data_IF_009983931716
#
_entry.id   IF_009983931716
#
_cell.length_a   1.000
_cell.length_b   1.000
_cell.length_c   1.000
_cell.angle_alpha   90.00
_cell.angle_beta   90.00
_cell.angle_gamma   90.00
#
_symmetry.space_group_name_H-M   'P 1'
#
loop_
_entity.id
_entity.type
_entity.pdbx_description
1 polymer ?
#
# COMPACT_ATOMS: atom_id res chain seq x y z
N UNK A 1 -15.44 -15.85 -31.57
CA UNK A 1 -16.17 -15.74 -29.95
C UNK A 1 -15.45 -16.57 -28.88
N UNK A 2 -15.43 -18.13 -29.39
CA UNK A 2 -14.96 -18.80 -27.91
C UNK A 2 -13.69 -18.64 -27.96
N UNK A 3 -12.52 -18.53 -28.69
CA UNK A 3 -11.27 -17.93 -28.43
C UNK A 3 -11.45 -16.64 -28.38
N UNK A 4 -12.06 -15.58 -28.46
CA UNK A 4 -11.32 -14.02 -27.63
C UNK A 4 -12.12 -14.56 -25.85
N UNK A 5 -13.25 -15.23 -25.64
CA UNK A 5 -13.53 -15.49 -24.32
C UNK A 5 -12.36 -16.09 -23.76
N UNK A 6 -12.02 -17.32 -24.27
CA UNK A 6 -10.81 -18.46 -23.88
C UNK A 6 -9.87 -17.25 -23.31
N UNK A 7 -8.90 -16.22 -24.47
CA UNK A 7 -8.56 -15.32 -24.24
C UNK A 7 -8.14 -14.50 -23.03
N UNK A 8 -9.77 -13.97 -22.79
CA UNK A 8 -10.05 -13.42 -21.47
C UNK A 8 -10.36 -14.18 -20.07
N UNK A 9 -10.11 -15.02 -20.25
CA UNK A 9 -10.29 -16.04 -19.15
C UNK A 9 -8.98 -17.06 -18.66
N UNK A 10 -7.97 -16.71 -19.90
CA UNK A 10 -6.27 -17.08 -19.84
C UNK A 10 -5.83 -15.61 -18.85
N UNK A 11 -6.33 -14.71 -19.53
CA UNK A 11 -5.27 -13.40 -19.02
C UNK A 11 -5.98 -13.31 -17.50
N UNK A 12 -7.19 -13.20 -16.90
CA UNK A 12 -7.73 -13.59 -15.66
C UNK A 12 -6.85 -14.62 -14.85
N UNK A 13 -6.78 -15.60 -15.33
CA UNK A 13 -6.31 -16.40 -14.80
C UNK A 13 -4.54 -16.34 -14.38
N UNK A 14 -4.00 -15.59 -15.55
CA UNK A 14 -2.43 -15.12 -15.31
C UNK A 14 -2.57 -13.72 -14.63
N UNK A 15 -3.44 -13.07 -14.40
CA UNK A 15 -2.73 -12.11 -13.36
C UNK A 15 -3.97 -11.90 -12.23
N UNK A 16 -4.51 -13.35 -11.44
CA UNK A 16 -5.23 -13.79 -10.61
C UNK A 16 -4.56 -13.09 -9.36
N UNK A 17 -3.23 -12.85 -9.17
CA UNK A 17 -2.98 -12.24 -7.84
C UNK A 17 -2.66 -11.08 -7.69
N UNK A 18 -2.85 -10.25 -8.83
CA UNK A 18 -2.70 -8.75 -9.20
C UNK A 18 -4.46 -8.50 -8.66
N UNK A 19 -5.21 -8.93 -9.51
CA UNK A 19 -7.14 -9.30 -8.89
C UNK A 19 -7.15 -9.13 -7.99
N UNK A 20 -6.58 -9.70 -6.72
CA UNK A 20 -6.58 -10.02 -5.51
C UNK A 20 -6.06 -8.75 -4.51
N UNK A 21 -4.72 -8.20 -4.93
CA UNK A 21 -4.76 -7.54 -4.61
C UNK A 21 -5.18 -6.19 -4.54
N UNK A 22 -5.83 -6.23 -5.89
CA UNK A 22 -6.48 -4.77 -6.38
C UNK A 22 -8.03 -4.91 -5.55
N UNK A 23 -8.47 -6.15 -4.58
CA UNK A 23 -9.51 -5.75 -4.23
C UNK A 23 -10.70 -6.44 -5.71
N UNK A 24 -10.11 -6.83 -6.68
CA UNK A 24 -11.27 -7.35 -7.81
C UNK A 24 -11.46 -8.78 -7.77
N UNK A 25 -13.04 -9.49 -6.91
CA UNK A 25 -12.83 -10.49 -7.69
C UNK A 25 -13.53 -11.05 -8.39
N UNK A 26 -12.91 -12.04 -8.36
CA UNK A 26 -13.39 -13.08 -10.18
C UNK A 26 -14.62 -13.29 -10.13
N UNK A 27 -15.49 -13.15 -9.02
CA UNK A 27 -17.18 -13.31 -9.27
C UNK A 27 -17.68 -11.99 -9.25
N UNK A 28 -17.15 -10.77 -9.10
CA UNK A 28 -17.51 -10.04 -9.67
C UNK A 28 -17.50 -9.82 -11.08
N UNK A 29 -16.10 -10.17 -11.86
CA UNK A 29 -15.95 -10.02 -13.09
C UNK A 29 -16.76 -10.92 -13.90
N UNK A 30 -17.06 -12.03 -13.53
CA UNK A 30 -18.39 -12.93 -13.94
C UNK A 30 -19.58 -12.73 -13.75
N UNK A 31 -19.58 -11.38 -12.68
CA UNK A 31 -21.14 -11.45 -12.66
C UNK A 31 -21.61 -9.90 -13.55
N UNK A 32 -20.63 -9.11 -13.76
CA UNK A 32 -20.64 -8.10 -14.99
C UNK A 32 -20.38 -8.94 -16.07
N UNK A 33 -19.69 -9.47 -16.43
CA UNK A 33 -19.91 -10.44 -17.87
C UNK A 33 -21.60 -10.90 -18.35
N UNK A 34 -22.21 -11.59 -17.11
CA UNK A 34 -23.47 -12.12 -17.24
C UNK A 34 -24.67 -11.21 -16.99
N UNK A 35 -24.04 -10.46 -16.58
CA UNK A 35 -25.04 -9.27 -16.01
C UNK A 35 -25.22 -8.30 -17.04
N UNK A 36 -23.78 -7.65 -18.32
CA UNK A 36 -24.40 -7.07 -19.53
C UNK A 36 -24.57 -8.47 -20.43
N UNK A 37 -26.03 -8.48 -20.93
CA UNK A 37 -26.09 -9.24 -21.56
C UNK A 37 -26.12 -8.54 -23.45
N UNK A 38 -25.79 -7.27 -23.47
CA UNK A 38 -25.39 -6.81 -24.49
C UNK A 38 -24.08 -7.01 -24.94
N UNK A 39 -23.70 -7.91 -25.53
CA UNK A 39 -22.13 -8.54 -26.08
C UNK A 39 -21.63 -7.49 -26.53
N UNK A 40 -21.98 -6.74 -27.50
CA UNK A 40 -21.25 -5.40 -28.18
C UNK A 40 -20.69 -4.57 -26.98
N UNK A 41 -21.15 -4.36 -26.15
CA UNK A 41 -20.88 -3.49 -24.50
C UNK A 41 -19.65 -3.98 -24.30
N UNK A 42 -19.35 -5.26 -24.16
CA UNK A 42 -18.48 -6.27 -23.66
C UNK A 42 -17.02 -6.08 -24.55
N UNK A 43 -17.50 -6.39 -25.75
CA UNK A 43 -16.39 -6.58 -26.61
C UNK A 43 -15.82 -5.01 -26.92
N UNK A 44 -16.15 -3.80 -26.91
CA UNK A 44 -16.30 -2.43 -26.98
C UNK A 44 -15.12 -2.29 -25.49
N UNK A 45 -15.89 -2.20 -24.33
CA UNK A 45 -14.95 -2.16 -23.23
C UNK A 45 -13.56 -3.48 -23.09
N UNK A 46 -13.87 -4.26 -23.50
CA UNK A 46 -12.40 -5.10 -24.33
C UNK A 46 -11.16 -4.01 -24.78
N UNK A 47 -11.94 -4.09 -26.06
CA UNK A 47 -11.18 -3.32 -26.82
C UNK A 47 -10.61 -2.11 -26.12
N UNK A 48 -11.20 -1.07 -25.56
CA UNK A 48 -10.70 0.16 -24.97
C UNK A 48 -10.07 -0.32 -24.25
N UNK A 49 -9.80 -1.31 -22.86
CA UNK A 49 -8.89 -1.66 -22.18
C UNK A 49 -7.87 -2.38 -22.91
N UNK A 50 -7.66 -3.09 -24.07
CA UNK A 50 -6.67 -3.05 -24.81
C UNK A 50 -5.86 -2.01 -25.29
N UNK A 51 -6.41 -0.83 -25.87
CA UNK A 51 -6.14 0.29 -26.01
C UNK A 51 -5.62 1.21 -24.81
N UNK A 52 -5.86 1.08 -23.57
CA UNK A 52 -5.34 1.96 -22.51
C UNK A 52 -4.09 0.76 -21.99
N UNK A 53 -4.10 -0.55 -22.27
CA UNK A 53 -2.63 -0.72 -21.97
C UNK A 53 -1.86 -0.70 -23.01
N UNK A 54 -2.02 -0.64 -24.23
CA UNK A 54 -0.88 -0.56 -25.18
C UNK A 54 -0.52 0.93 -25.32
N UNK A 55 -1.71 1.96 -25.00
CA UNK A 55 -1.12 2.89 -24.96
C UNK A 55 -0.02 3.73 -23.52
N UNK A 56 -0.23 2.97 -22.23
CA UNK A 56 0.73 2.88 -21.28
C UNK A 56 2.11 2.48 -21.20
N UNK A 57 2.29 1.89 -22.58
CA UNK A 57 4.03 1.65 -22.72
C UNK A 57 4.82 2.49 -23.22
N UNK A 58 4.73 3.70 -22.36
CA UNK A 58 5.52 4.68 -22.44
C UNK A 58 6.27 4.52 -21.34
N UNK A 59 7.73 4.68 -21.32
CA UNK A 59 8.48 4.56 -20.27
C UNK A 59 8.31 5.44 -18.64
N UNK A 60 8.22 5.01 -17.79
CA UNK A 60 8.78 5.54 -16.60
C UNK A 60 9.35 7.20 -16.64
N UNK A 61 8.17 8.35 -17.13
CA UNK A 61 8.98 9.75 -16.86
C UNK A 61 9.11 9.47 -15.09
N UNK A 62 9.94 9.61 -14.60
CA UNK A 62 10.80 10.36 -13.54
C UNK A 62 10.03 11.96 -13.32
N UNK A 63 9.06 11.57 -12.14
CA UNK A 63 8.75 12.90 -11.82
C UNK A 63 9.14 13.64 -10.57
N UNK A 64 10.97 14.69 -11.41
CA UNK A 64 11.07 15.41 -10.69
C UNK A 64 10.19 16.26 -9.63
N UNK A 65 10.93 16.62 -8.87
CA UNK A 65 10.72 17.72 -7.50
C UNK A 65 9.91 18.57 -7.99
N UNK A 66 8.44 18.77 -7.49
CA UNK A 66 7.89 20.28 -7.06
C UNK A 66 7.16 20.14 -5.85
N UNK A 67 7.61 20.55 -4.97
CA UNK A 67 6.84 20.74 -3.79
C UNK A 67 6.44 21.76 -3.25
N UNK A 68 4.41 21.76 -3.26
CA UNK A 68 4.01 23.06 -3.07
C UNK A 68 4.34 23.46 -1.85
N UNK A 69 5.07 24.63 -1.04
CA UNK A 69 4.83 25.30 -0.38
C UNK A 69 3.32 25.63 0.14
N UNK A 70 2.82 25.30 1.33
CA UNK A 70 1.08 25.68 1.36
C UNK A 70 1.37 26.58 2.68
N UNK A 71 1.37 28.06 2.33
CA UNK A 71 1.20 29.06 3.28
C UNK A 71 0.23 28.51 4.24
N UNK A 72 0.81 29.00 5.97
CA UNK A 72 -0.40 28.79 6.80
C UNK A 72 -0.98 29.68 7.01
N UNK A 73 -2.73 29.77 6.94
CA UNK A 73 -3.40 30.60 7.58
C UNK A 73 -3.71 30.34 9.22
N UNK A 74 -3.80 31.45 10.17
CA UNK A 74 -4.31 31.47 11.45
C UNK A 74 -5.73 30.59 11.28
N UNK A 75 -5.62 29.04 12.43
CA UNK A 75 -6.64 28.58 12.69
C UNK A 75 -7.76 29.32 13.63
N UNK A 76 -9.19 29.08 13.11
CA UNK A 76 -10.03 29.72 14.45
C UNK A 76 -10.33 28.52 15.11
N UNK A 77 -10.36 28.51 16.01
CA UNK A 77 -10.70 27.40 17.76
C UNK A 77 -12.38 27.13 17.51
N UNK A 78 -12.74 26.06 17.09
CA UNK A 78 -14.28 25.08 17.13
C UNK A 78 -14.02 23.73 18.13
N UNK A 79 -14.64 24.28 19.46
CA UNK A 79 -14.86 23.01 20.46
C UNK A 79 -15.11 21.66 19.63
N UNK A 80 -15.09 21.17 20.46
CA UNK A 80 -15.71 19.39 20.87
C UNK A 80 -15.49 18.40 20.15
N UNK A 81 -14.47 17.72 20.09
CA UNK A 81 -14.85 16.39 19.40
C UNK A 81 -14.31 15.69 20.44
N UNK A 82 -15.21 14.54 20.32
CA UNK A 82 -15.74 13.55 21.98
C UNK A 82 -14.28 12.79 22.13
N UNK A 83 -13.99 13.10 23.32
CA UNK A 83 -12.52 12.06 23.73
C UNK A 83 -12.79 10.48 23.40
N UNK A 84 -11.93 10.24 22.46
CA UNK A 84 -11.61 8.98 22.02
C UNK A 84 -11.14 8.16 23.40
N UNK A 85 -12.02 7.62 24.44
CA UNK A 85 -11.32 6.48 25.49
C UNK A 85 -10.54 5.57 24.27
N UNK A 86 -9.37 5.64 24.79
CA UNK A 86 -8.22 4.64 24.25
C UNK A 86 -8.76 3.26 25.39
N UNK A 87 -9.63 2.60 25.08
CA UNK A 87 -9.40 1.17 25.89
C UNK A 87 -8.26 0.35 25.80
N UNK A 88 -7.81 0.28 26.88
CA UNK A 88 -6.33 -0.37 27.09
C UNK A 88 -6.47 -1.88 26.78
N UNK A 89 -6.49 -1.95 25.61
CA UNK A 89 -6.68 -3.17 24.57
C UNK A 89 -5.24 -4.28 25.30
N UNK A 90 -5.27 -4.36 26.68
CA UNK A 90 -3.79 -4.93 27.43
C UNK A 90 -3.99 -6.23 27.31
N UNK A 91 -3.62 -7.88 26.21
CA UNK A 91 -2.89 -8.92 26.32
C UNK A 91 -4.31 -9.70 25.69
N UNK A 92 -4.95 -9.48 25.10
CA UNK A 92 -4.92 -10.49 24.50
C UNK A 92 -3.89 -11.46 23.72
N UNK A 93 -3.73 -12.89 24.40
CA UNK A 93 -2.56 -13.31 23.89
C UNK A 93 -2.67 -13.13 21.87
N UNK A 94 -1.32 -12.59 22.19
CA UNK A 94 -1.52 -12.24 20.45
C UNK A 94 -0.59 -13.38 20.22
N UNK A 95 -1.07 -13.70 18.79
CA UNK A 95 0.24 -14.53 18.10
C UNK A 95 1.86 -14.28 17.88
N UNK A 96 2.76 -15.03 18.54
CA UNK A 96 3.79 -14.24 17.68
C UNK A 96 4.17 -14.03 16.62
N UNK A 97 4.78 -12.44 16.57
CA UNK A 97 4.93 -12.06 14.87
C UNK A 97 6.04 -11.07 15.18
N UNK A 98 6.51 -10.93 13.87
CA UNK A 98 8.46 -10.47 14.05
C UNK A 98 8.05 -9.11 13.55
N UNK A 99 8.49 -8.54 13.83
CA UNK A 99 8.56 -6.77 13.47
C UNK A 99 10.04 -6.61 12.79
N UNK A 100 9.90 -6.37 11.43
CA UNK A 100 11.25 -5.98 10.93
C UNK A 100 11.54 -4.53 10.20
N UNK A 101 12.19 -3.69 10.07
CA UNK A 101 12.33 -2.91 8.90
C UNK A 101 11.71 -1.27 9.71
N UNK A 102 11.89 -1.46 11.25
CA UNK A 102 10.92 -0.16 11.18
C UNK A 102 11.71 0.95 12.26
N UNK A 103 11.65 2.46 12.33
CA UNK A 103 12.45 3.47 12.55
C UNK A 103 11.78 3.95 13.82
N UNK A 104 12.93 4.25 15.48
CA UNK A 104 12.33 4.75 16.25
C UNK A 104 12.82 6.00 16.15
N UNK A 105 11.78 7.20 17.02
CA UNK A 105 12.09 8.68 17.37
C UNK A 105 13.20 8.25 18.90
N UNK A 106 14.39 8.55 19.07
CA UNK A 106 15.30 8.77 20.08
C UNK A 106 15.08 10.06 20.71
N UNK A 107 15.23 9.72 22.11
CA UNK A 107 14.89 10.97 23.20
C UNK A 107 16.01 12.11 22.76
N UNK A 108 15.36 13.52 23.26
CA UNK A 108 16.50 14.51 22.77
C UNK A 108 17.40 14.19 23.37
N UNK A 109 18.50 14.54 22.19
CA UNK A 109 19.88 15.07 22.51
C UNK A 109 20.67 13.35 21.90
N UNK A 110 19.88 12.29 21.67
CA UNK A 110 20.64 11.30 21.61
C UNK A 110 20.62 11.31 19.78
N UNK A 111 21.57 10.42 19.60
CA UNK A 111 21.75 10.27 18.14
C UNK A 111 21.85 8.49 17.72
N UNK A 112 21.50 7.84 16.59
CA UNK A 112 21.75 6.22 16.25
C UNK A 112 23.53 6.43 16.05
N UNK A 113 23.68 5.23 16.44
CA UNK A 113 25.04 4.89 16.34
C UNK A 113 25.76 4.70 15.14
N UNK A 114 27.26 4.70 14.71
CA UNK A 114 27.59 5.03 13.37
C UNK A 114 27.31 3.62 12.87
N UNK A 115 27.03 2.42 13.35
CA UNK A 115 26.40 1.42 13.07
C UNK A 115 25.31 1.52 12.30
N UNK A 116 24.46 2.15 13.10
CA UNK A 116 22.98 2.00 12.47
C UNK A 116 22.80 3.05 11.83
N UNK A 117 23.69 4.00 11.07
CA UNK A 117 23.20 5.11 10.27
C UNK A 117 24.00 4.25 9.03
N UNK A 118 25.01 3.29 9.02
CA UNK A 118 26.02 2.44 7.85
C UNK A 118 24.53 1.63 7.64
N UNK A 119 23.81 1.26 7.94
CA UNK A 119 22.89 -0.17 7.98
C UNK A 119 21.89 0.62 7.37
N UNK A 120 21.33 1.81 7.86
CA UNK A 120 20.02 2.48 7.12
C UNK A 120 20.59 2.82 5.85
N UNK A 121 21.83 3.45 5.79
CA UNK A 121 22.09 3.76 4.25
C UNK A 121 22.51 2.49 3.32
N UNK A 122 22.79 1.38 3.68
CA UNK A 122 22.39 0.08 3.05
C UNK A 122 21.68 -0.41 2.43
N UNK A 123 20.46 -0.10 3.82
CA UNK A 123 19.06 0.15 2.92
C UNK A 123 18.33 1.40 2.35
N UNK A 124 19.36 2.01 2.01
CA UNK A 124 18.82 3.41 1.33
C UNK A 124 17.40 4.25 2.07
N UNK A 125 17.80 3.84 3.52
CA UNK A 125 16.90 4.82 4.40
C UNK A 125 17.24 6.09 4.84
N UNK A 126 17.02 7.14 4.95
CA UNK A 126 17.41 8.27 5.42
C UNK A 126 16.87 8.75 6.37
N UNK A 127 18.01 8.54 7.75
CA UNK A 127 17.54 8.76 8.84
C UNK A 127 17.23 10.59 9.00
N UNK A 128 16.55 11.01 9.97
CA UNK A 128 16.64 12.14 9.94
C UNK A 128 17.47 12.17 11.75
N UNK A 129 17.12 13.63 12.40
CA UNK A 129 18.18 13.45 13.48
C UNK A 129 17.61 13.32 14.70
N UNK A 130 17.73 12.36 15.63
CA UNK A 130 17.05 11.54 16.45
C UNK A 130 16.96 10.69 16.12
N UNK A 131 16.36 9.97 14.73
CA UNK A 131 15.75 8.89 14.54
C UNK A 131 16.90 7.25 14.77
N UNK A 132 16.53 6.15 14.99
CA UNK A 132 17.65 5.23 14.93
C UNK A 132 16.42 4.04 13.54
N UNK A 133 17.50 3.50 12.77
CA UNK A 133 16.91 2.04 12.44
C UNK A 133 17.05 0.77 13.75
N UNK A 134 16.00 0.21 13.81
CA UNK A 134 15.80 -0.51 15.14
C UNK A 134 15.41 -2.50 14.52
N UNK A 135 16.29 -3.16 15.40
CA UNK A 135 16.83 -4.17 14.85
C UNK A 135 15.61 -5.39 15.18
N UNK A 136 15.38 -6.39 14.40
CA UNK A 136 14.20 -7.43 14.20
C UNK A 136 13.80 -7.86 15.45
N UNK A 137 12.72 -8.07 15.56
CA UNK A 137 12.39 -8.47 16.64
C UNK A 137 11.35 -9.30 17.32
N UNK A 138 10.52 -10.30 18.29
CA UNK A 138 9.39 -10.95 17.82
C UNK A 138 8.39 -10.26 18.74
N UNK A 139 6.85 -9.90 18.28
CA UNK A 139 6.14 -9.43 19.40
C UNK A 139 5.02 -10.31 19.60
N UNK A 140 4.23 -10.41 20.64
CA UNK A 140 3.12 -11.38 21.00
C UNK A 140 3.17 -12.23 21.68
N UNK A 141 4.89 -12.70 22.03
CA UNK A 141 5.05 -14.04 23.34
C UNK A 141 4.40 -14.05 24.60
N UNK A 142 3.78 -14.87 24.92
CA UNK A 142 3.74 -15.17 26.24
C UNK A 142 5.32 -15.20 26.87
N UNK A 143 5.43 -14.54 27.70
CA UNK A 143 6.89 -14.36 28.68
C UNK A 143 6.89 -16.07 29.31
N UNK A 144 8.16 -16.71 29.10
CA UNK A 144 7.94 -17.95 29.66
C UNK A 144 8.97 -17.81 31.43
#
# INVERSE_FOLDING_TARGET
MDEEKKGFVAWVKAHKKELIVAGISIGVILAVILGIKNKDALMKLWADMQASIRKSSVPVKELTDTVPVIQIAPIPEVDKSPVIRIVDVNRTAQYPFDVSDHIRNLHPGWKASAEKMAEAERLGIILQPGQTLVDDYTKGGVAA
#
